data_IF_942353881381
#
_entry.id   IF_942353881381
#
_cell.length_a   1.000
_cell.length_b   1.000
_cell.length_c   1.000
_cell.angle_alpha   90.00
_cell.angle_beta   90.00
_cell.angle_gamma   90.00
#
_symmetry.space_group_name_H-M   'P 1'
#
loop_
_entity.id
_entity.type
_entity.pdbx_description
1 polymer ?
#
# COMPACT_ATOMS: atom_id res chain seq x y z
N UNK A 1 60.36 -38.57 48.03
CA UNK A 1 58.64 -39.30 47.09
C UNK A 1 57.74 -38.43 48.10
N UNK A 2 56.77 -37.73 47.14
CA UNK A 2 55.62 -37.18 47.30
C UNK A 2 55.03 -37.09 45.79
N UNK A 3 53.57 -37.61 46.50
CA UNK A 3 52.55 -37.35 44.63
C UNK A 3 51.99 -36.11 44.86
N UNK A 4 52.08 -36.28 43.47
CA UNK A 4 51.26 -34.33 42.94
C UNK A 4 50.10 -35.03 42.94
N UNK A 5 49.03 -34.37 44.18
CA UNK A 5 47.59 -34.02 43.57
C UNK A 5 46.86 -33.79 42.22
N UNK A 6 46.70 -34.20 41.29
CA UNK A 6 45.73 -33.40 39.62
C UNK A 6 44.40 -33.40 40.03
N UNK A 7 43.55 -31.77 40.55
CA UNK A 7 42.47 -31.89 40.31
C UNK A 7 41.65 -31.64 38.62
N UNK A 8 40.66 -32.18 38.54
CA UNK A 8 40.20 -32.11 36.94
C UNK A 8 39.64 -31.29 37.25
N UNK A 9 39.92 -29.92 36.04
CA UNK A 9 39.34 -28.31 35.46
C UNK A 9 37.99 -29.43 35.12
N UNK A 10 37.19 -28.75 35.79
CA UNK A 10 35.80 -28.84 35.37
C UNK A 10 35.19 -27.91 34.02
N UNK A 11 35.42 -28.15 32.62
CA UNK A 11 34.81 -27.49 31.79
C UNK A 11 33.34 -26.61 31.46
N UNK A 12 33.35 -25.87 32.08
CA UNK A 12 31.57 -25.16 31.55
C UNK A 12 31.61 -25.22 30.45
N UNK A 13 30.67 -25.97 30.30
CA UNK A 13 30.15 -26.19 29.00
C UNK A 13 28.90 -24.97 28.79
N UNK A 14 29.73 -23.58 27.50
CA UNK A 14 28.47 -22.59 27.36
C UNK A 14 27.52 -23.31 26.59
N UNK A 15 25.90 -22.48 26.74
CA UNK A 15 25.19 -23.11 26.30
C UNK A 15 25.17 -22.87 24.34
N UNK A 16 24.62 -23.76 23.48
CA UNK A 16 24.78 -23.51 22.41
C UNK A 16 23.42 -22.89 22.20
N UNK A 17 23.39 -21.60 21.90
CA UNK A 17 21.84 -20.73 21.37
C UNK A 17 21.67 -21.11 20.01
N UNK A 18 20.88 -21.81 20.30
CA UNK A 18 19.66 -22.34 18.78
C UNK A 18 19.97 -21.17 18.11
N UNK A 19 20.01 -20.74 17.00
CA UNK A 19 19.73 -20.00 15.70
C UNK A 19 17.79 -19.78 15.74
N UNK A 20 17.86 -18.09 16.44
CA UNK A 20 16.20 -17.61 16.40
C UNK A 20 16.31 -17.64 14.83
N UNK A 21 14.82 -17.73 14.40
CA UNK A 21 14.43 -17.94 13.27
C UNK A 21 14.22 -16.49 12.87
N UNK A 22 14.79 -16.47 11.16
CA UNK A 22 14.90 -15.37 10.48
C UNK A 22 13.64 -15.21 10.51
N UNK A 23 13.14 -13.49 10.86
CA UNK A 23 11.84 -13.19 10.46
C UNK A 23 11.41 -12.76 9.03
N UNK A 24 10.21 -13.96 8.31
CA UNK A 24 10.01 -13.58 6.90
C UNK A 24 9.09 -12.46 6.74
N UNK A 25 9.48 -11.32 5.72
CA UNK A 25 8.50 -10.04 6.07
C UNK A 25 7.35 -10.35 5.13
N UNK A 26 6.20 -10.19 5.89
CA UNK A 26 5.04 -10.57 5.40
C UNK A 26 4.35 -9.16 4.11
N UNK A 27 3.80 -9.76 3.23
CA UNK A 27 3.38 -9.13 2.45
C UNK A 27 1.92 -8.14 3.48
N UNK A 28 1.80 -6.93 3.61
CA UNK A 28 1.15 -6.34 3.78
C UNK A 28 0.02 -6.41 2.51
N UNK A 29 -1.64 -6.44 3.16
CA UNK A 29 -2.22 -6.74 2.32
C UNK A 29 -3.25 -5.89 2.44
N UNK A 30 -2.88 -4.78 2.45
CA UNK A 30 -3.95 -3.21 2.68
C UNK A 30 -4.99 -3.21 1.25
N UNK A 31 -6.43 -3.70 1.53
CA UNK A 31 -7.41 -3.32 0.86
C UNK A 31 -8.44 -2.72 1.09
N UNK A 32 -8.40 -1.09 0.83
CA UNK A 32 -9.23 -0.28 1.13
C UNK A 32 -10.10 0.42 -0.11
N UNK A 33 -10.93 0.39 -1.06
CA UNK A 33 -11.16 1.60 -1.89
C UNK A 33 -12.45 1.90 -2.12
N UNK A 34 -13.04 3.68 -2.43
CA UNK A 34 -13.94 3.98 -2.74
C UNK A 34 -15.36 4.07 -4.34
N UNK A 35 -16.03 3.39 -4.02
CA UNK A 35 -17.04 3.00 -5.10
C UNK A 35 -17.67 4.23 -5.76
N UNK A 36 -17.51 4.07 -6.84
CA UNK A 36 -18.36 5.40 -8.25
C UNK A 36 -19.89 5.03 -7.59
N UNK A 37 -20.71 5.91 -7.85
CA UNK A 37 -22.04 6.10 -7.73
C UNK A 37 -22.88 5.69 -9.08
N UNK A 38 -23.63 5.02 -9.94
CA UNK A 38 -23.89 4.91 -10.81
C UNK A 38 -24.93 5.88 -11.24
N UNK A 39 -24.14 5.74 -12.83
CA UNK A 39 -24.72 7.40 -13.62
C UNK A 39 -26.64 6.95 -13.98
N UNK A 40 -27.00 8.13 -13.56
CA UNK A 40 -28.29 7.91 -14.12
C UNK A 40 -28.84 8.28 -15.65
N UNK A 41 -29.23 7.54 -16.23
CA UNK A 41 -29.19 8.12 -17.20
C UNK A 41 -30.78 8.62 -17.68
N UNK A 42 -30.76 10.25 -17.56
CA UNK A 42 -32.61 10.67 -18.37
C UNK A 42 -32.01 11.15 -19.67
N UNK A 43 -32.73 10.96 -20.60
CA UNK A 43 -32.87 11.17 -22.04
C UNK A 43 -33.94 12.37 -21.80
N UNK A 44 -33.61 13.52 -22.93
CA UNK A 44 -34.17 14.29 -23.62
C UNK A 44 -34.18 14.38 -24.98
N UNK A 45 -34.97 14.14 -26.34
CA UNK A 45 -34.38 14.55 -27.59
C UNK A 45 -33.91 15.74 -28.06
N UNK A 46 -33.26 16.45 -28.73
CA UNK A 46 -33.04 17.84 -28.65
C UNK A 46 -32.17 17.64 -30.05
N UNK A 47 -32.71 17.64 -31.73
CA UNK A 47 -31.61 17.76 -32.89
C UNK A 47 -31.39 19.62 -33.16
N UNK A 48 -30.18 19.76 -33.06
CA UNK A 48 -29.28 20.29 -33.99
C UNK A 48 -28.00 20.70 -33.28
N UNK A 49 -27.19 21.09 -34.49
CA UNK A 49 -25.87 21.47 -34.78
C UNK A 49 -24.44 20.98 -34.14
N UNK A 50 -24.01 20.11 -35.36
CA UNK A 50 -22.64 19.99 -34.68
C UNK A 50 -21.52 20.95 -34.91
N UNK A 51 -21.83 21.57 -33.19
CA UNK A 51 -20.75 22.69 -32.58
C UNK A 51 -19.36 21.73 -32.74
N UNK A 52 -18.79 21.83 -33.49
CA UNK A 52 -16.98 21.57 -32.98
C UNK A 52 -16.23 21.63 -31.31
N UNK A 53 -16.58 21.08 -30.68
CA UNK A 53 -15.87 21.93 -29.53
C UNK A 53 -14.75 22.95 -28.98
N UNK A 54 -14.60 23.62 -28.36
CA UNK A 54 -13.81 24.27 -28.11
C UNK A 54 -11.95 23.76 -27.27
N UNK A 55 -11.48 23.74 -27.61
CA UNK A 55 -10.23 22.92 -27.45
C UNK A 55 -9.89 22.29 -25.98
N UNK A 56 -10.70 23.03 -25.06
CA UNK A 56 -10.96 22.74 -23.69
C UNK A 56 -11.61 21.40 -23.31
N UNK A 57 -12.71 21.38 -24.41
CA UNK A 57 -13.39 19.89 -24.45
C UNK A 57 -12.58 18.82 -24.99
N UNK A 58 -11.85 19.01 -26.21
CA UNK A 58 -11.19 17.71 -26.66
C UNK A 58 -9.70 17.23 -26.02
N UNK A 59 -9.03 18.31 -24.71
CA UNK A 59 -8.42 17.24 -23.72
C UNK A 59 -8.89 16.72 -22.88
N UNK A 60 -10.30 17.29 -22.48
CA UNK A 60 -11.68 16.52 -21.98
C UNK A 60 -11.82 15.70 -22.04
N UNK A 61 -12.13 15.23 -23.48
CA UNK A 61 -12.12 13.58 -24.02
C UNK A 61 -11.05 12.86 -23.88
N UNK A 62 -10.04 13.14 -23.81
CA UNK A 62 -9.02 12.11 -23.64
C UNK A 62 -8.62 11.63 -22.34
N UNK A 63 -9.14 12.30 -21.11
CA UNK A 63 -8.71 11.98 -19.78
C UNK A 63 -9.43 10.73 -19.75
N UNK A 64 -8.62 9.86 -18.48
CA UNK A 64 -8.95 8.18 -18.04
C UNK A 64 -10.55 9.28 -16.91
N UNK A 65 -11.04 7.88 -16.48
CA UNK A 65 -12.05 8.41 -15.73
C UNK A 65 -11.35 8.45 -14.23
N UNK A 66 -10.44 7.43 -14.28
CA UNK A 66 -9.98 7.43 -13.06
C UNK A 66 -8.75 8.30 -12.53
N UNK A 67 -8.21 9.37 -13.21
CA UNK A 67 -7.50 10.36 -12.68
C UNK A 67 -8.19 11.58 -12.80
N UNK A 68 -9.55 11.89 -13.24
CA UNK A 68 -10.54 12.96 -13.64
C UNK A 68 -10.78 12.92 -12.19
N UNK A 69 -11.03 12.18 -11.28
CA UNK A 69 -12.07 12.57 -9.56
C UNK A 69 -10.89 13.28 -9.15
N UNK A 70 -9.55 12.87 -9.34
CA UNK A 70 -8.62 14.11 -8.45
C UNK A 70 -8.71 15.45 -8.61
N UNK A 71 -9.13 16.55 -7.51
CA UNK A 71 -9.69 17.63 -7.74
C UNK A 71 -7.86 18.20 -7.33
N UNK A 72 -7.95 19.45 -8.40
CA UNK A 72 -6.99 20.59 -8.26
C UNK A 72 -7.45 21.45 -6.78
N UNK A 73 -5.78 21.69 -6.67
CA UNK A 73 -5.48 22.41 -5.14
C UNK A 73 -7.03 23.48 -4.59
N UNK A 74 -7.19 24.16 -6.26
CA UNK A 74 -7.98 25.19 -6.26
C UNK A 74 -9.86 25.10 -6.12
N UNK A 75 -9.95 23.76 -6.37
CA UNK A 75 -11.20 23.46 -6.50
C UNK A 75 -11.78 22.84 -4.71
N UNK A 76 -10.84 22.71 -4.32
CA UNK A 76 -11.10 21.62 -2.66
C UNK A 76 -11.91 22.91 -1.82
N UNK A 77 -12.84 22.75 -1.10
CA UNK A 77 -13.43 23.50 -0.41
C UNK A 77 -12.80 24.25 1.20
N UNK A 78 -12.40 25.77 1.20
CA UNK A 78 -12.15 26.18 2.12
C UNK A 78 -12.85 26.85 3.52
N UNK A 79 -14.29 26.21 3.31
CA UNK A 79 -14.81 26.69 4.62
C UNK A 79 -14.39 25.61 5.43
N UNK A 80 -14.52 26.63 6.70
CA UNK A 80 -13.67 26.08 7.75
C UNK A 80 -14.82 24.67 8.48
N UNK A 81 -16.13 24.41 8.27
CA UNK A 81 -17.07 23.01 8.46
C UNK A 81 -16.53 22.24 7.94
N UNK A 82 -16.05 22.63 6.42
CA UNK A 82 -15.46 21.05 5.51
C UNK A 82 -14.22 20.43 6.25
N UNK A 83 -13.27 21.54 6.63
CA UNK A 83 -11.82 21.23 6.81
C UNK A 83 -12.16 20.83 8.31
N UNK A 84 -13.18 21.17 9.54
CA UNK A 84 -13.71 20.54 10.51
C UNK A 84 -14.33 18.92 10.47
N UNK A 85 -14.90 18.93 9.49
CA UNK A 85 -15.83 17.81 9.30
C UNK A 85 -14.16 16.93 8.55
N UNK A 86 -13.53 16.75 7.78
CA UNK A 86 -12.50 15.77 7.28
C UNK A 86 -11.49 15.80 8.79
N UNK A 87 -11.32 16.75 9.39
CA UNK A 87 -10.62 16.24 10.51
C UNK A 87 -11.13 15.11 11.58
N UNK A 88 -12.37 15.36 11.54
CA UNK A 88 -13.21 14.33 12.33
C UNK A 88 -13.23 12.79 11.54
N UNK A 89 -13.33 13.03 10.37
CA UNK A 89 -13.00 12.08 9.12
C UNK A 89 -11.90 11.38 9.87
N UNK A 90 -10.83 12.22 9.56
CA UNK A 90 -8.86 11.34 9.41
C UNK A 90 -9.39 10.69 11.33
N UNK A 91 -9.59 11.36 12.05
CA UNK A 91 -8.95 11.16 13.37
C UNK A 91 -10.16 9.56 13.56
N UNK A 92 -11.19 9.71 13.34
CA UNK A 92 -12.15 8.16 13.18
C UNK A 92 -11.58 7.53 12.10
N UNK A 93 -11.06 7.60 11.51
CA UNK A 93 -10.40 6.48 10.48
C UNK A 93 -8.97 5.71 11.00
N UNK A 94 -8.42 6.57 11.63
CA UNK A 94 -7.41 6.50 12.69
C UNK A 94 -7.67 5.45 13.71
N UNK A 95 -8.09 5.82 14.52
CA UNK A 95 -8.86 5.63 15.44
C UNK A 95 -9.41 4.31 15.19
N UNK A 96 -10.44 3.48 14.47
CA UNK A 96 -10.75 2.33 13.55
C UNK A 96 -9.10 1.18 13.20
N UNK A 97 -8.16 2.52 12.07
CA UNK A 97 -7.09 1.68 11.93
C UNK A 97 -6.12 1.16 13.34
N UNK A 98 -6.15 2.26 13.83
CA UNK A 98 -5.14 1.77 14.93
C UNK A 98 -5.91 0.82 15.83
N UNK A 99 -7.23 0.84 16.03
CA UNK A 99 -8.09 -0.46 17.06
C UNK A 99 -7.58 -1.40 16.97
N UNK A 100 -7.83 -1.81 15.16
CA UNK A 100 -7.83 -2.70 13.94
C UNK A 100 -6.25 -3.41 14.33
N UNK A 101 -5.39 -2.47 14.30
CA UNK A 101 -4.42 -2.79 14.14
C UNK A 101 -3.73 -3.74 15.35
N UNK A 102 -3.77 -2.48 16.56
CA UNK A 102 -4.16 -3.33 18.19
C UNK A 102 -4.55 -5.04 18.00
N UNK A 103 -5.93 -5.21 17.68
CA UNK A 103 -6.88 -6.59 17.56
C UNK A 103 -5.61 -7.67 16.97
N UNK A 104 -5.30 -7.23 15.76
CA UNK A 104 -3.92 -7.89 14.74
C UNK A 104 -2.94 -8.55 15.66
N UNK A 105 -2.48 -7.56 15.74
CA UNK A 105 -0.88 -7.74 16.67
C UNK A 105 -1.33 -8.68 17.44
N UNK A 106 -2.04 -8.63 18.11
CA UNK A 106 -2.39 -9.38 20.14
C UNK A 106 -2.55 -10.68 19.11
N UNK A 107 -3.53 -10.87 18.12
CA UNK A 107 -3.77 -12.01 17.31
C UNK A 107 -2.79 -12.53 16.82
N UNK A 108 -1.92 -12.60 15.90
CA UNK A 108 -0.96 -12.67 15.21
C UNK A 108 0.34 -13.18 16.39
N UNK A 109 0.50 -12.45 17.51
CA UNK A 109 1.53 -12.82 18.37
C UNK A 109 1.01 -14.17 19.32
N UNK A 110 -0.36 -14.48 19.86
CA UNK A 110 -1.04 -15.43 20.33
C UNK A 110 -0.96 -16.57 19.02
N UNK A 111 -0.94 -16.83 17.89
CA UNK A 111 -0.83 -17.85 17.06
C UNK A 111 0.02 -17.91 16.18
N UNK A 112 1.35 -17.16 16.27
CA UNK A 112 1.77 -17.10 15.05
C UNK A 112 2.62 -18.88 14.68
N UNK A 113 3.04 -19.68 15.44
CA UNK A 113 3.13 -21.04 15.05
C UNK A 113 1.91 -21.31 14.31
N UNK A 114 0.41 -21.26 14.70
CA UNK A 114 -0.53 -21.76 13.95
C UNK A 114 -0.68 -21.17 12.48
N UNK A 115 -0.47 -19.73 12.46
CA UNK A 115 -0.28 -19.20 11.69
C UNK A 115 0.14 -19.81 10.62
N UNK A 116 1.46 -19.67 10.76
CA UNK A 116 2.31 -20.20 10.02
C UNK A 116 2.23 -21.78 9.49
N UNK A 117 2.28 -22.55 10.24
CA UNK A 117 2.05 -24.19 10.07
C UNK A 117 0.90 -24.03 8.68
N UNK A 118 -0.42 -22.93 8.96
CA UNK A 118 -1.61 -23.49 8.08
C UNK A 118 -0.94 -22.73 6.79
N UNK A 119 -0.82 -21.71 6.90
CA UNK A 119 -0.24 -20.55 5.71
C UNK A 119 1.26 -21.35 5.28
N UNK A 120 2.31 -22.37 5.48
CA UNK A 120 2.71 -22.69 5.07
C UNK A 120 1.73 -23.90 4.06
N UNK A 121 1.06 -24.81 4.37
CA UNK A 121 -0.08 -25.66 3.55
C UNK A 121 -0.65 -25.31 2.78
N UNK A 122 -1.12 -23.76 3.05
CA UNK A 122 -1.67 -22.74 2.03
C UNK A 122 -1.20 -22.45 0.78
N UNK A 123 0.14 -22.15 1.00
CA UNK A 123 1.04 -21.28 0.52
C UNK A 123 2.25 -22.53 -0.90
N UNK A 124 2.10 -23.99 0.05
CA UNK A 124 2.64 -24.76 -0.77
C UNK A 124 2.33 -25.21 -2.24
N UNK A 125 1.34 -24.48 -3.11
CA UNK A 125 1.17 -24.65 -4.61
C UNK A 125 1.96 -23.74 -4.82
N UNK A 126 1.80 -22.00 -4.61
CA UNK A 126 2.48 -20.91 -4.42
C UNK A 126 4.10 -21.49 -4.92
N UNK A 127 4.40 -22.21 -3.70
CA UNK A 127 5.70 -22.11 -3.52
C UNK A 127 6.02 -22.72 -4.98
N UNK A 128 5.56 -23.62 -5.79
CA UNK A 128 6.25 -24.29 -6.85
C UNK A 128 5.79 -23.27 -8.08
N UNK A 129 4.72 -22.20 -8.07
CA UNK A 129 4.70 -21.23 -9.10
C UNK A 129 6.15 -20.62 -9.22
N UNK A 130 6.61 -20.05 -8.16
CA UNK A 130 7.73 -19.89 -7.20
C UNK A 130 9.17 -20.01 -7.63
N UNK A 131 9.41 -21.65 -7.64
CA UNK A 131 10.21 -22.24 -8.08
C UNK A 131 10.33 -22.10 -9.75
N UNK A 132 9.39 -22.18 -9.95
CA UNK A 132 9.10 -22.09 -11.68
C UNK A 132 9.77 -20.61 -12.31
N UNK A 133 9.41 -19.50 -11.52
CA UNK A 133 9.44 -18.39 -12.09
C UNK A 133 10.78 -18.23 -11.44
N UNK A 134 11.70 -18.69 -11.02
CA UNK A 134 12.77 -19.02 -10.66
C UNK A 134 13.93 -19.88 -11.36
N UNK A 135 13.52 -20.78 -11.64
CA UNK A 135 13.97 -21.70 -12.56
C UNK A 135 14.05 -21.00 -14.20
N UNK A 136 13.11 -20.60 -14.85
CA UNK A 136 13.19 -19.59 -15.81
C UNK A 136 14.31 -18.10 -15.75
N UNK A 137 14.22 -17.73 -14.45
CA UNK A 137 15.07 -16.78 -14.22
C UNK A 137 16.31 -16.90 -14.49
N UNK A 138 16.71 -18.25 -13.51
CA UNK A 138 18.38 -19.18 -13.68
C UNK A 138 18.72 -19.73 -15.27
N UNK A 139 17.82 -19.80 -15.79
CA UNK A 139 17.76 -20.15 -16.99
C UNK A 139 18.50 -19.14 -18.01
N UNK A 140 17.78 -18.27 -17.82
CA UNK A 140 18.01 -16.64 -18.62
C UNK A 140 19.40 -15.59 -18.02
N UNK A 141 20.64 -16.51 -18.25
CA UNK A 141 21.89 -15.35 -17.70
C UNK A 141 21.67 -14.21 -18.00
N UNK A 142 21.10 -13.17 -17.52
CA UNK A 142 21.14 -12.13 -17.08
C UNK A 142 21.95 -11.62 -16.21
N UNK A 143 23.04 -10.57 -17.14
CA UNK A 143 24.51 -9.69 -16.02
C UNK A 143 23.64 -8.80 -14.87
N UNK A 144 24.22 -9.23 -13.77
CA UNK A 144 23.49 -8.53 -12.23
C UNK A 144 23.29 -7.47 -12.58
N UNK A 145 24.01 -6.49 -13.66
CA UNK A 145 23.92 -5.14 -13.63
C UNK A 145 22.21 -4.87 -14.42
N UNK A 146 22.03 -5.51 -15.58
CA UNK A 146 20.98 -5.51 -15.98
C UNK A 146 19.86 -6.18 -15.66
N UNK A 147 19.41 -7.00 -14.83
CA UNK A 147 18.50 -7.77 -13.83
C UNK A 147 18.13 -6.94 -12.87
N UNK A 148 19.41 -5.92 -12.39
CA UNK A 148 18.92 -5.07 -10.76
C UNK A 148 17.85 -3.87 -11.67
N UNK A 149 18.08 -3.84 -13.26
CA UNK A 149 17.09 -2.82 -13.76
C UNK A 149 16.19 -3.61 -14.48
N UNK A 150 15.87 -4.61 -14.86
CA UNK A 150 15.05 -5.22 -15.75
C UNK A 150 14.11 -5.93 -14.71
N UNK A 151 14.27 -6.08 -13.76
CA UNK A 151 13.01 -6.99 -12.36
C UNK A 151 12.34 -6.09 -11.64
N UNK A 152 12.71 -4.66 -11.36
CA UNK A 152 11.98 -3.68 -11.35
C UNK A 152 11.08 -3.12 -12.45
N UNK A 153 11.67 -3.48 -13.38
CA UNK A 153 10.80 -2.63 -14.52
C UNK A 153 9.85 -4.14 -15.61
N UNK A 154 10.07 -4.97 -14.96
CA UNK A 154 9.51 -5.96 -15.40
C UNK A 154 8.08 -6.04 -14.61
N UNK A 155 8.72 -5.72 -13.25
CA UNK A 155 7.30 -5.71 -12.30
C UNK A 155 6.31 -4.50 -12.44
N UNK A 156 7.14 -3.48 -12.64
CA UNK A 156 6.35 -2.59 -13.05
C UNK A 156 5.30 -2.16 -14.75
N UNK A 157 5.83 -2.79 -15.56
CA UNK A 157 5.11 -3.26 -16.38
C UNK A 157 4.05 -4.23 -16.25
N UNK A 158 4.63 -5.23 -16.22
CA UNK A 158 3.25 -6.10 -15.29
C UNK A 158 2.17 -5.55 -14.18
N UNK A 159 2.68 -4.82 -13.18
CA UNK A 159 1.70 -4.27 -12.76
C UNK A 159 0.62 -2.77 -13.56
N UNK A 160 1.64 -2.41 -14.23
CA UNK A 160 1.06 -1.27 -15.17
C UNK A 160 -0.38 -2.22 -16.29
N UNK A 161 0.02 -3.12 -16.30
CA UNK A 161 -0.57 -3.61 -17.32
C UNK A 161 -1.75 -4.21 -17.03
N UNK A 162 -1.59 -4.93 -15.66
CA UNK A 162 -2.81 -5.68 -14.96
C UNK A 162 -3.69 -4.23 -14.38
N UNK A 163 -3.07 -3.06 -14.00
CA UNK A 163 -4.05 -1.85 -14.26
C UNK A 163 -4.52 -1.35 -14.88
N UNK A 164 -3.94 -1.31 -16.40
CA UNK A 164 -4.36 -1.04 -17.55
C UNK A 164 -5.94 -1.71 -17.77
N UNK A 165 -6.43 -2.86 -17.18
CA UNK A 165 -7.33 -4.21 -17.65
C UNK A 165 -8.61 -3.38 -16.60
N UNK A 166 -8.46 -2.92 -15.46
CA UNK A 166 -9.56 -2.44 -15.27
C UNK A 166 -10.38 -0.93 -15.80
N UNK A 167 -9.93 -0.25 -16.68
CA UNK A 167 -10.91 0.09 -17.66
C UNK A 167 -11.45 -0.55 -18.72
N UNK A 168 -12.40 0.12 -19.42
CA UNK A 168 -12.84 -1.11 -20.73
C UNK A 168 -12.08 -1.09 -21.64
N UNK A 169 -10.91 -2.39 -22.09
CA UNK A 169 -10.32 -2.57 -22.90
C UNK A 169 -10.42 -2.37 -24.19
N UNK A 170 -9.69 -0.79 -25.03
CA UNK A 170 -9.33 -0.56 -26.22
C UNK A 170 -8.16 -0.44 -25.96
N UNK A 171 -7.52 -0.53 -27.06
CA UNK A 171 -5.76 -0.14 -27.63
C UNK A 171 -6.34 1.43 -28.12
N UNK A 172 -6.84 1.90 -27.14
CA UNK A 172 -7.28 3.43 -27.29
C UNK A 172 -6.36 4.33 -26.47
N UNK A 173 -6.29 5.94 -26.77
CA UNK A 173 -5.26 6.47 -26.74
C UNK A 173 -5.39 6.90 -25.14
N UNK A 174 -6.73 6.40 -24.47
CA UNK A 174 -6.62 7.16 -23.25
C UNK A 174 -6.24 6.01 -22.53
N UNK A 175 -6.37 4.21 -22.53
CA UNK A 175 -6.11 3.36 -21.98
C UNK A 175 -4.54 3.24 -22.18
N UNK A 176 -3.79 3.72 -23.27
CA UNK A 176 -2.31 4.06 -23.18
C UNK A 176 -1.82 4.84 -22.21
N UNK A 177 -2.18 5.88 -22.40
CA UNK A 177 -2.21 7.50 -21.45
C UNK A 177 -2.60 6.95 -19.99
N UNK A 178 -3.62 6.18 -19.54
CA UNK A 178 -3.27 5.61 -18.14
C UNK A 178 -1.93 4.51 -17.88
N UNK A 179 -2.49 3.81 -18.81
CA UNK A 179 -0.86 2.73 -18.70
C UNK A 179 0.27 3.08 -18.27
N UNK A 180 0.98 3.90 -19.02
CA UNK A 180 2.08 4.90 -18.95
C UNK A 180 2.15 5.83 -17.41
N UNK A 181 1.34 6.42 -17.20
CA UNK A 181 0.75 7.25 -16.59
C UNK A 181 0.87 6.83 -14.93
N UNK A 182 0.16 4.70 -15.23
CA UNK A 182 0.41 4.17 -14.01
C UNK A 182 2.31 3.65 -13.54
N UNK A 183 2.48 3.07 -15.09
CA UNK A 183 4.45 2.68 -15.10
C UNK A 183 4.88 3.58 -14.29
N UNK A 184 4.63 4.79 -14.77
CA UNK A 184 5.31 6.17 -14.23
C UNK A 184 5.06 6.53 -12.79
N UNK A 185 4.22 6.76 -12.80
CA UNK A 185 3.07 6.88 -11.06
C UNK A 185 4.27 5.68 -9.68
N UNK A 186 4.03 4.32 -10.37
CA UNK A 186 4.53 3.61 -9.65
C UNK A 186 5.50 3.70 -9.07
N UNK A 187 6.78 3.58 -10.33
CA UNK A 187 7.88 3.96 -10.23
C UNK A 187 8.26 4.69 -9.65
N UNK A 188 8.10 6.01 -10.24
CA UNK A 188 8.33 7.10 -8.94
C UNK A 188 7.81 6.89 -7.27
N UNK A 189 6.91 6.41 -7.41
CA UNK A 189 6.37 6.05 -5.97
C UNK A 189 7.63 5.07 -5.62
N UNK A 190 7.55 3.78 -5.90
CA UNK A 190 8.14 2.71 -5.62
C UNK A 190 9.90 3.85 -5.08
N UNK A 191 10.09 4.26 -6.30
CA UNK A 191 11.57 4.80 -6.14
C UNK A 191 12.48 5.52 -5.21
N UNK A 192 11.03 6.82 -4.50
CA UNK A 192 11.18 7.57 -3.20
C UNK A 192 11.22 7.01 -2.01
N UNK A 193 10.04 5.36 -1.89
CA UNK A 193 9.77 5.16 -0.48
C UNK A 193 11.21 4.16 -0.25
N UNK A 194 11.04 2.98 -1.44
CA UNK A 194 11.52 1.69 -1.26
C UNK A 194 13.72 2.39 -1.53
N UNK A 195 13.39 2.92 -2.72
CA UNK A 195 14.58 3.68 -2.94
C UNK A 195 15.57 3.98 -2.10
N UNK A 196 14.42 5.39 -1.36
CA UNK A 196 14.96 6.03 -0.26
C UNK A 196 15.33 4.97 0.44
N UNK A 197 14.64 4.29 1.31
CA UNK A 197 14.62 3.10 2.58
C UNK A 197 16.23 2.57 2.14
N UNK A 198 16.34 1.91 0.92
CA UNK A 198 17.69 1.25 0.31
C UNK A 198 18.82 2.07 0.49
N UNK A 199 18.76 3.06 -0.28
CA UNK A 199 19.98 4.12 -0.08
C UNK A 199 19.97 4.48 1.48
N UNK A 200 19.25 4.76 2.34
CA UNK A 200 19.31 5.50 3.66
C UNK A 200 19.97 4.27 4.25
N UNK A 201 19.51 2.94 3.94
CA UNK A 201 19.93 1.76 5.05
C UNK A 201 21.67 1.36 4.23
N UNK A 202 21.59 1.27 3.16
CA UNK A 202 23.04 1.03 2.75
C UNK A 202 24.22 2.03 2.97
N UNK A 203 23.90 3.65 2.77
CA UNK A 203 24.86 4.78 2.73
C UNK A 203 25.33 5.05 4.23
N UNK A 204 24.06 5.02 4.66
CA UNK A 204 23.92 5.47 6.40
C UNK A 204 24.36 4.60 7.35
N UNK A 205 23.80 3.56 7.07
CA UNK A 205 23.92 1.93 8.35
C UNK A 205 24.68 1.34 8.06
N UNK A 206 25.46 1.25 6.34
CA UNK A 206 25.94 0.22 5.99
C UNK A 206 25.89 -1.27 6.25
N UNK A 207 23.89 -1.33 5.94
CA UNK A 207 23.65 -2.24 5.91
C UNK A 207 23.01 -2.81 4.56
N UNK A 208 23.49 -4.20 4.08
CA UNK A 208 23.05 -5.17 2.58
C UNK A 208 21.67 -4.71 3.14
N UNK A 209 21.31 -3.87 1.62
CA UNK A 209 20.22 -3.92 1.02
C UNK A 209 19.86 -4.99 0.09
N UNK A 210 18.74 -5.46 -0.23
CA UNK A 210 18.42 -6.02 -1.23
C UNK A 210 17.03 -6.35 -1.84
N UNK A 211 16.73 -6.39 -3.23
CA UNK A 211 15.13 -6.16 -3.15
C UNK A 211 14.96 -7.35 -3.33
N UNK A 212 14.08 -7.92 -2.81
CA UNK A 212 12.89 -9.25 -2.84
C UNK A 212 11.78 -9.49 -3.28
N UNK A 213 11.46 -10.09 -4.36
CA UNK A 213 10.74 -10.09 -4.93
C UNK A 213 9.51 -11.15 -4.24
N UNK A 214 8.07 -10.55 -4.16
CA UNK A 214 6.92 -11.57 -3.38
C UNK A 214 6.60 -12.06 -4.52
N UNK A 215 6.29 -13.39 -4.82
CA UNK A 215 5.67 -13.73 -6.20
C UNK A 215 3.80 -14.05 -6.05
N UNK A 216 3.75 -14.45 -4.62
CA UNK A 216 2.85 -14.42 -3.73
C UNK A 216 2.53 -13.21 -3.64
N UNK A 217 2.65 -12.00 -3.47
CA UNK A 217 1.74 -10.45 -3.22
C UNK A 217 1.12 -10.52 -4.93
N UNK A 218 2.12 -10.91 -6.35
CA UNK A 218 2.22 -10.74 -7.33
C UNK A 218 0.58 -11.10 -7.24
N UNK A 219 0.50 -12.80 -7.43
CA UNK A 219 -0.60 -13.48 -7.81
C UNK A 219 -2.30 -12.88 -6.79
N UNK A 220 -2.11 -12.55 -5.47
CA UNK A 220 -2.92 -11.68 -4.72
C UNK A 220 -3.65 -10.58 -5.44
N UNK A 221 -3.01 -9.69 -5.81
CA UNK A 221 -2.67 -8.47 -6.45
C UNK A 221 -3.40 -8.89 -8.13
N UNK A 222 -2.99 -9.77 -8.81
CA UNK A 222 -3.69 -10.23 -9.97
C UNK A 222 -5.11 -10.63 -9.61
N UNK A 223 -5.77 -11.40 -8.41
CA UNK A 223 -6.57 -11.59 -7.98
C UNK A 223 -7.79 -10.48 -7.42
N UNK A 224 -6.76 -9.99 -6.57
CA UNK A 224 -7.66 -8.71 -6.54
C UNK A 224 -7.99 -7.91 -7.78
N UNK A 225 -7.26 -7.47 -8.90
CA UNK A 225 -7.72 -6.54 -9.88
C UNK A 225 -9.04 -7.98 -10.57
N UNK A 226 -8.80 -8.81 -10.96
CA UNK A 226 -9.80 -10.05 -11.52
C UNK A 226 -10.77 -9.60 -10.51
N UNK A 227 -10.80 -9.80 -9.31
CA UNK A 227 -12.27 -9.86 -8.40
C UNK A 227 -13.23 -8.24 -8.83
N UNK A 228 -12.03 -7.19 -8.75
CA UNK A 228 -12.65 -5.99 -9.00
C UNK A 228 -13.25 -5.72 -10.31
N UNK A 229 -12.81 -6.57 -11.43
CA UNK A 229 -13.43 -6.31 -12.74
C UNK A 229 -14.38 -7.40 -12.89
N UNK A 230 -14.46 -8.64 -12.04
CA UNK A 230 -16.29 -9.19 -12.13
C UNK A 230 -17.24 -8.76 -11.46
N UNK A 231 -16.56 -7.83 -10.62
CA UNK A 231 -17.88 -7.06 -9.94
C UNK A 231 -18.07 -5.40 -9.87
N UNK A 232 -17.61 -5.17 -11.61
CA UNK A 232 -17.73 -3.64 -12.48
C UNK A 232 -17.13 -2.89 -10.91
N UNK A 233 -16.12 -2.98 -10.30
CA UNK A 233 -15.94 -2.03 -9.17
C UNK A 233 -14.98 -1.54 -9.80
N UNK A 234 -15.07 -0.15 -10.00
CA UNK A 234 -14.43 1.21 -10.78
C UNK A 234 -14.12 1.80 -10.19
N UNK A 235 -13.84 1.65 -8.59
CA UNK A 235 -12.64 2.08 -8.00
C UNK A 235 -11.27 2.09 -8.61
N UNK A 236 -10.34 2.09 -8.58
CA UNK A 236 -9.00 2.41 -8.85
C UNK A 236 -8.66 2.23 -7.74
N UNK A 237 -8.42 1.04 -7.01
CA UNK A 237 -7.98 0.61 -5.39
C UNK A 237 -6.16 0.73 -6.16
N UNK A 238 -5.38 1.52 -6.09
CA UNK A 238 -3.93 1.57 -6.06
C UNK A 238 -3.86 0.70 -4.80
N UNK A 239 -3.23 -0.68 -5.44
CA UNK A 239 -2.53 -1.61 -4.20
C UNK A 239 -1.60 -1.40 -3.90
N UNK A 240 -1.20 -1.01 -2.38
CA UNK A 240 0.53 -0.03 -2.34
C UNK A 240 1.01 -1.18 -2.65
N UNK A 241 2.53 -1.11 -3.60
CA UNK A 241 4.14 -1.33 -3.26
C UNK A 241 4.02 -2.75 -3.59
N UNK A 242 3.66 -3.29 -4.42
CA UNK A 242 4.11 -4.95 -5.05
C UNK A 242 5.45 -5.08 -5.10
N UNK A 243 6.51 -4.34 -4.54
CA UNK A 243 7.70 -4.68 -4.63
C UNK A 243 7.80 -4.00 -3.15
N UNK A 244 8.21 -4.59 -1.79
CA UNK A 244 8.94 -4.35 -1.19
C UNK A 244 10.21 -4.52 -0.56
N UNK A 245 11.13 -3.52 -0.32
CA UNK A 245 12.43 -3.41 -0.19
C UNK A 245 12.78 -3.93 1.08
N UNK A 246 12.93 -5.56 1.24
CA UNK A 246 13.44 -6.08 2.34
C UNK A 246 14.68 -5.99 2.51
N UNK A 247 14.93 -5.22 3.58
CA UNK A 247 16.65 -4.93 4.31
C UNK A 247 16.68 -6.84 4.55
N UNK A 248 17.96 -7.21 3.46
CA UNK A 248 17.90 -8.30 3.64
C UNK A 248 19.06 -8.51 5.28
N UNK A 249 19.68 -7.84 5.53
CA UNK A 249 20.71 -8.19 6.47
C UNK A 249 20.45 -8.56 7.87
N UNK A 250 20.87 -9.59 8.56
CA UNK A 250 20.99 -10.24 10.09
C UNK A 250 21.55 -9.67 10.88
N UNK A 251 21.93 -8.30 10.60
CA UNK A 251 22.54 -6.84 11.17
C UNK A 251 20.69 -6.34 12.00
N UNK A 252 20.90 -6.39 12.94
CA UNK A 252 19.35 -5.14 13.88
C UNK A 252 19.99 -3.86 13.59
N UNK A 253 19.28 -2.79 13.11
CA UNK A 253 19.45 -1.23 13.20
C UNK A 253 18.98 -1.08 14.65
N UNK A 254 19.37 -0.58 15.26
CA UNK A 254 18.69 -0.44 16.54
C UNK A 254 17.23 0.87 16.04
N UNK A 255 16.35 0.47 17.27
CA UNK A 255 14.62 0.92 17.35
C UNK A 255 14.87 2.79 16.60
N UNK A 256 15.83 3.10 16.89
CA UNK A 256 15.35 4.79 16.40
C UNK A 256 15.93 5.14 15.00
N UNK A 257 17.33 4.09 14.88
CA UNK A 257 17.25 3.68 13.24
C UNK A 257 16.88 3.10 12.32
N UNK A 258 15.90 1.90 12.62
CA UNK A 258 14.77 1.48 11.96
C UNK A 258 13.88 2.40 11.26
N UNK A 259 13.53 3.51 12.84
CA UNK A 259 12.64 4.36 12.72
C UNK A 259 12.68 5.18 11.73
N UNK A 260 14.23 6.35 11.89
CA UNK A 260 14.57 7.35 11.14
C UNK A 260 14.23 6.72 9.64
N UNK A 261 14.85 5.17 9.49
CA UNK A 261 15.11 5.01 7.69
C UNK A 261 13.66 4.67 7.07
N UNK A 262 12.72 4.17 7.96
CA UNK A 262 11.41 4.40 7.85
C UNK A 262 10.77 6.14 7.76
N UNK A 263 10.65 6.44 8.53
CA UNK A 263 10.39 8.13 8.71
C UNK A 263 10.57 8.85 7.67
N UNK A 264 12.12 9.12 7.14
CA UNK A 264 12.38 10.47 6.09
C UNK A 264 11.50 9.65 4.78
N UNK A 265 11.97 8.60 4.27
CA UNK A 265 11.40 8.40 2.82
C UNK A 265 9.91 8.37 2.87
N UNK A 266 8.97 7.91 4.26
CA UNK A 266 7.85 8.43 4.15
C UNK A 266 7.64 9.79 4.38
N UNK A 267 8.28 10.69 4.77
CA UNK A 267 8.10 11.80 4.80
C UNK A 267 8.17 12.71 3.59
N UNK A 268 9.42 12.16 2.52
CA UNK A 268 9.40 12.98 1.28
C UNK A 268 8.41 12.33 0.03
N UNK A 269 7.77 11.15 0.67
CA UNK A 269 6.75 10.61 -0.51
C UNK A 269 5.35 11.33 -0.06
N UNK A 270 5.04 11.95 0.84
CA UNK A 270 4.57 12.61 1.47
C UNK A 270 4.09 13.85 0.84
N UNK A 271 5.24 14.31 0.57
CA UNK A 271 5.74 15.93 0.15
C UNK A 271 5.82 15.82 -1.30
N UNK A 272 6.65 14.81 -1.64
CA UNK A 272 6.18 14.30 -3.19
C UNK A 272 4.67 14.39 -4.00
N UNK A 273 3.46 13.48 -2.99
CA UNK A 273 2.48 13.22 -3.52
C UNK A 273 1.73 15.02 -3.28
N UNK A 274 2.15 15.64 -2.27
CA UNK A 274 1.38 16.96 -1.85
C UNK A 274 1.81 17.96 -3.08
N UNK A 275 3.08 18.00 -3.57
CA UNK A 275 3.89 18.61 -4.90
C UNK A 275 3.37 18.23 -6.13
N UNK A 276 3.06 17.05 -6.69
CA UNK A 276 2.44 16.62 -7.82
C UNK A 276 1.32 16.68 -7.58
N UNK A 277 0.27 17.22 -6.65
CA UNK A 277 -0.86 17.57 -6.60
C UNK A 277 -1.01 19.10 -6.70
N UNK A 278 -0.02 20.17 -5.94
CA UNK A 278 0.03 21.37 -6.31
C UNK A 278 0.74 21.50 -7.90
N UNK A 279 0.93 20.56 -8.67
CA UNK A 279 1.32 20.81 -9.88
C UNK A 279 0.02 20.27 -11.15
N UNK A 280 -0.71 19.40 -10.72
CA UNK A 280 -2.01 19.40 -11.37
C UNK A 280 -2.49 20.16 -12.21
N UNK A 281 -2.98 21.06 -11.09
CA UNK A 281 -3.74 22.43 -11.57
C UNK A 281 -3.12 22.85 -12.85
N UNK A 282 -1.52 23.40 -12.99
CA UNK A 282 -0.96 24.30 -14.39
C UNK A 282 -0.10 22.40 -14.94
N UNK A 283 -0.21 22.03 -14.82
CA UNK A 283 -0.06 20.47 -16.01
C UNK A 283 -1.04 20.40 -16.79
N UNK A 284 -2.22 20.41 -16.17
CA UNK A 284 -4.10 20.18 -17.18
C UNK A 284 -4.04 21.36 -17.79
N UNK A 285 -3.69 22.23 -16.88
CA UNK A 285 -4.10 24.13 -17.98
C UNK A 285 -3.16 23.62 -19.27
N UNK A 286 -1.69 23.69 -19.06
CA UNK A 286 -0.73 23.06 -20.17
C UNK A 286 -1.28 22.05 -21.16
N UNK A 287 -1.72 20.87 -20.56
CA UNK A 287 -2.58 20.28 -21.95
C UNK A 287 -3.42 20.62 -22.53
N UNK A 288 -4.19 21.45 -21.93
CA UNK A 288 -5.53 21.90 -22.58
C UNK A 288 -4.73 23.19 -23.78
N UNK A 289 -3.83 23.10 -23.96
CA UNK A 289 -3.48 24.32 -25.17
C UNK A 289 -3.04 23.21 -26.48
N UNK A 290 -2.86 21.73 -26.37
CA UNK A 290 -2.60 20.48 -27.43
C UNK A 290 -3.48 19.45 -27.17
N UNK A 291 -4.47 19.72 -28.69
CA UNK A 291 -5.13 18.35 -28.49
C UNK A 291 -4.16 16.61 -28.89
N UNK A 292 -3.18 16.81 -28.25
CA UNK A 292 -2.02 15.87 -28.13
C UNK A 292 -2.42 14.96 -27.11
N UNK A 293 -2.59 13.73 -26.93
CA UNK A 293 -2.94 12.36 -26.02
C UNK A 293 -1.56 12.66 -24.93
N UNK A 294 -0.43 12.76 -25.49
CA UNK A 294 0.10 12.66 -24.54
C UNK A 294 0.71 13.87 -24.08
N UNK A 295 0.09 14.99 -24.01
CA UNK A 295 0.31 16.35 -23.08
C UNK A 295 -0.76 16.16 -22.13
N UNK A 296 -1.86 15.63 -21.88
CA UNK A 296 -1.92 15.04 -20.37
C UNK A 296 -1.41 13.91 -19.53
N UNK A 297 -0.25 13.26 -20.06
CA UNK A 297 0.61 12.62 -19.35
C UNK A 297 1.26 12.81 -18.40
N UNK A 298 1.56 14.10 -17.98
CA UNK A 298 2.31 14.78 -16.65
C UNK A 298 1.13 14.90 -16.04
N UNK A 299 0.09 15.23 -16.71
CA UNK A 299 -0.80 16.11 -15.29
C UNK A 299 -2.15 14.40 -14.82
N UNK A 300 -1.79 13.83 -15.65
CA UNK A 300 -2.57 12.06 -14.72
C UNK A 300 -0.90 11.45 -13.93
N UNK A 301 0.03 11.50 -14.26
CA UNK A 301 1.17 11.31 -13.67
C UNK A 301 1.20 11.56 -12.27
N UNK A 302 0.91 13.27 -12.20
CA UNK A 302 0.92 13.76 -11.16
C UNK A 302 -0.37 13.61 -10.10
N UNK A 303 -1.54 13.03 -11.08
CA UNK A 303 -2.62 12.83 -10.15
C UNK A 303 -2.52 11.29 -9.25
N UNK A 304 -1.77 10.69 -9.93
CA UNK A 304 -1.55 9.04 -9.20
C UNK A 304 -0.80 9.50 -8.09
N UNK A 305 0.10 10.58 -8.60
CA UNK A 305 1.35 10.23 -7.59
C UNK A 305 1.20 10.53 -6.07
N UNK A 306 -0.20 11.92 -6.30
CA UNK A 306 -0.56 12.44 -5.21
C UNK A 306 -1.61 11.63 -4.71
N UNK A 307 -2.50 10.88 -5.55
CA UNK A 307 -3.56 9.76 -5.37
C UNK A 307 -2.79 8.31 -4.42
N UNK A 308 -1.58 8.06 -5.27
CA UNK A 308 -1.03 6.94 -4.65
C UNK A 308 -0.37 7.36 -3.51
N UNK A 309 0.65 8.13 -3.21
CA UNK A 309 1.43 8.59 -2.70
C UNK A 309 0.84 8.94 -0.86
N UNK A 310 -0.87 9.66 -1.14
CA UNK A 310 -1.14 9.76 0.14
C UNK A 310 -1.94 8.24 0.67
N UNK A 311 -2.40 7.84 0.06
CA UNK A 311 -2.74 6.65 0.20
C UNK A 311 -1.93 5.83 0.87
N UNK A 312 -0.12 5.82 -0.37
CA UNK A 312 0.82 4.63 0.28
C UNK A 312 1.09 5.26 1.75
N UNK A 313 1.15 6.20 1.75
CA UNK A 313 1.45 6.85 3.25
C UNK A 313 0.38 6.78 4.50
N UNK A 314 -0.61 6.74 4.09
CA UNK A 314 -1.78 6.70 5.28
C UNK A 314 -1.61 4.84 5.81
N UNK A 315 -1.57 3.93 4.74
CA UNK A 315 -1.47 3.01 5.19
C UNK A 315 -0.07 2.62 5.56
N UNK A 316 0.83 2.54 5.11
CA UNK A 316 2.17 2.37 5.66
C UNK A 316 2.05 2.92 6.80
N UNK A 317 1.44 3.53 7.69
CA UNK A 317 1.58 4.47 8.99
C UNK A 317 0.21 3.34 10.01
N UNK A 318 0.19 2.65 9.36
CA UNK A 318 -0.74 1.44 9.97
C UNK A 318 0.23 0.71 11.01
N UNK A 319 0.07 1.20 12.61
CA UNK A 319 1.35 0.68 13.65
C UNK A 319 1.04 -1.21 13.74
N UNK A 320 1.47 -2.10 12.28
CA UNK A 320 1.06 -3.01 12.77
C UNK A 320 2.35 -3.90 12.68
N UNK A 321 2.94 -4.92 13.08
CA UNK A 321 4.41 -5.24 13.62
C UNK A 321 4.95 -5.58 12.17
N UNK A 322 4.49 -6.03 11.21
CA UNK A 322 5.33 -5.55 9.94
C UNK A 322 4.83 -4.75 8.76
N UNK A 323 4.56 -3.51 9.45
CA UNK A 323 4.82 -2.41 8.70
C UNK A 323 5.49 -1.42 9.01
N UNK A 324 6.06 -0.84 8.00
CA UNK A 324 7.05 0.90 8.10
C UNK A 324 6.71 2.01 9.14
N UNK A 325 5.45 1.35 9.37
CA UNK A 325 4.69 2.44 10.73
C UNK A 325 5.31 2.33 12.20
N UNK A 326 5.06 0.72 11.78
CA UNK A 326 5.38 0.49 13.41
C UNK A 326 6.80 0.90 14.22
N UNK A 327 8.21 0.68 13.56
CA UNK A 327 9.39 1.43 13.95
C UNK A 327 8.74 2.92 14.73
N UNK A 328 8.42 3.39 13.50
CA UNK A 328 8.31 4.59 13.58
C UNK A 328 7.35 5.09 14.91
N UNK A 329 5.48 4.50 15.01
CA UNK A 329 5.35 4.65 16.36
C UNK A 329 6.03 4.25 17.94
N UNK A 330 6.76 3.26 17.56
CA UNK A 330 7.50 2.82 19.12
C UNK A 330 8.40 3.72 19.09
N UNK A 331 9.52 4.50 18.69
CA UNK A 331 10.52 5.38 18.69
C UNK A 331 9.91 6.60 18.51
N UNK A 332 9.35 7.08 17.56
CA UNK A 332 8.61 8.51 17.00
C UNK A 332 7.78 9.07 17.02
N UNK A 333 6.89 8.70 18.39
CA UNK A 333 5.08 8.79 18.05
C UNK A 333 5.12 10.36 17.66
N UNK A 334 5.82 11.01 17.79
CA UNK A 334 5.02 12.54 17.52
C UNK A 334 5.00 12.43 15.58
N UNK A 335 6.57 11.92 15.21
CA UNK A 335 6.66 12.13 13.68
C UNK A 335 5.58 10.64 12.84
N UNK A 336 5.23 9.87 13.43
CA UNK A 336 4.03 8.74 13.40
C UNK A 336 2.46 9.90 13.42
N UNK A 337 2.14 10.42 13.97
CA UNK A 337 0.98 11.20 14.52
C UNK A 337 1.06 12.27 13.33
N UNK A 338 2.15 13.03 12.80
CA UNK A 338 2.55 14.15 12.38
C UNK A 338 2.01 13.43 10.79
N UNK A 339 2.84 12.36 10.44
CA UNK A 339 2.78 12.13 9.13
C UNK A 339 0.93 11.41 8.77
N UNK A 340 0.92 10.34 10.19
CA UNK A 340 -0.50 9.89 9.69
C UNK A 340 -1.98 10.90 10.06
N UNK A 341 -1.70 11.85 10.59
CA UNK A 341 -2.84 12.72 10.65
C UNK A 341 -2.37 13.60 9.38
N UNK A 342 -1.65 13.85 8.58
CA UNK A 342 -1.45 14.79 7.44
C UNK A 342 -1.89 13.70 6.63
N UNK A 343 -1.40 12.87 6.66
CA UNK A 343 -1.90 11.86 5.49
C UNK A 343 -3.48 11.57 5.15
N UNK A 344 -4.01 10.95 6.88
CA UNK A 344 -5.39 10.62 6.41
C UNK A 344 -6.02 12.56 6.43
N UNK A 345 -6.00 13.53 6.91
CA UNK A 345 -6.51 14.48 6.91
C UNK A 345 -6.98 14.80 5.24
N UNK A 346 -5.57 14.38 4.66
CA UNK A 346 -5.43 15.31 2.85
C UNK A 346 -6.63 14.02 2.51
N UNK A 347 -6.01 12.94 2.86
CA UNK A 347 -7.06 11.35 2.11
C UNK A 347 -8.86 11.56 2.12
N UNK A 348 -9.00 12.31 3.61
CA UNK A 348 -10.64 12.37 3.80
C UNK A 348 -10.65 13.61 3.19
N UNK A 349 -10.27 14.59 2.82
CA UNK A 349 -10.53 16.07 2.39
C UNK A 349 -10.21 16.29 1.23
N UNK A 350 -9.24 15.19 0.63
CA UNK A 350 -9.26 15.73 -0.78
C UNK A 350 -9.79 14.47 -1.91
N UNK A 351 -10.00 13.10 -1.50
CA UNK A 351 -10.12 12.06 -2.07
C UNK A 351 -11.73 11.44 -1.66
N UNK A 352 -12.31 11.27 -0.05
CA UNK A 352 -13.17 11.28 0.31
C UNK A 352 -14.18 12.14 0.00
N UNK A 353 -13.91 13.18 0.58
CA UNK A 353 -15.19 14.06 0.91
C UNK A 353 -14.67 15.73 0.66
N UNK A 354 -14.43 16.13 -0.58
CA UNK A 354 -14.10 17.14 -1.73
C UNK A 354 -14.88 18.21 -1.18
N UNK A 355 -16.18 18.07 -1.31
CA UNK A 355 -17.06 19.32 -1.20
C UNK A 355 -18.40 19.08 -0.27
N UNK A 356 -18.87 17.91 0.22
CA UNK A 356 -19.72 18.05 1.02
C UNK A 356 -19.71 18.65 2.43
N UNK A 357 -20.60 20.03 2.34
CA UNK A 357 -20.78 20.84 3.53
C UNK A 357 -21.35 20.22 4.92
N UNK A 358 -21.93 19.38 4.81
CA UNK A 358 -23.02 18.77 6.18
C UNK A 358 -23.09 17.23 5.46
N UNK A 359 -23.45 16.38 6.89
CA UNK A 359 -23.37 15.14 7.00
C UNK A 359 -24.13 14.38 5.85
N UNK A 360 -25.13 15.12 4.76
CA UNK A 360 -25.41 14.20 4.13
C UNK A 360 -24.27 13.89 3.16
N UNK A 361 -22.80 14.28 3.53
CA UNK A 361 -21.92 13.41 2.70
C UNK A 361 -21.59 11.91 3.05
N UNK A 362 -22.10 11.45 4.62
CA UNK A 362 -22.01 10.41 4.87
C UNK A 362 -23.45 9.51 3.92
N UNK A 363 -24.02 10.27 3.64
CA UNK A 363 -25.38 9.19 2.88
C UNK A 363 -24.70 9.42 0.96
N UNK A 364 -23.56 9.97 0.55
CA UNK A 364 -23.07 9.93 -0.51
C UNK A 364 -22.70 8.51 -0.84
N UNK A 365 -23.09 8.07 -2.04
CA UNK A 365 -22.46 6.37 -1.90
C UNK A 365 -20.73 6.31 -2.14
N UNK A 366 -20.13 7.26 -1.80
CA UNK A 366 -18.23 6.83 -1.78
C UNK A 366 -18.01 6.78 -0.56
N UNK A 367 -18.66 7.86 0.34
CA UNK A 367 -18.45 7.59 2.07
C UNK A 367 -19.03 6.34 2.96
N UNK A 368 -20.12 6.06 2.14
CA UNK A 368 -20.68 4.91 2.62
C UNK A 368 -19.77 3.77 2.23
N UNK A 369 -19.59 3.77 1.27
CA UNK A 369 -18.60 2.29 0.78
C UNK A 369 -17.19 2.34 1.23
N UNK A 370 -16.58 3.70 1.40
CA UNK A 370 -15.33 3.29 2.40
C UNK A 370 -15.28 3.10 3.72
N UNK A 371 -16.53 3.74 4.56
CA UNK A 371 -17.19 2.77 5.81
C UNK A 371 -17.50 1.27 5.53
N UNK A 372 -18.34 0.88 4.41
CA UNK A 372 -18.85 -0.09 4.60
C UNK A 372 -17.51 -1.65 4.36
N UNK A 373 -16.30 -0.91 3.43
CA UNK A 373 -15.11 -1.49 3.67
C UNK A 373 -13.99 -1.57 4.76
N UNK A 374 -14.40 -0.12 5.19
CA UNK A 374 -13.41 -0.32 6.77
C UNK A 374 -14.04 -1.44 7.37
N UNK A 375 -15.31 -1.28 7.43
CA UNK A 375 -16.20 -2.16 8.68
C UNK A 375 -15.70 -3.48 8.05
N UNK A 376 -16.02 -3.82 6.62
CA UNK A 376 -15.72 -5.31 6.18
C UNK A 376 -14.63 -6.14 6.79
N UNK A 377 -13.57 -5.05 6.95
CA UNK A 377 -12.16 -5.26 7.25
C UNK A 377 -12.06 -5.35 8.57
N UNK A 378 -12.93 -4.52 9.55
CA UNK A 378 -12.96 -4.37 10.99
C UNK A 378 -13.32 -5.68 11.20
N UNK A 379 -14.74 -5.98 10.68
CA UNK A 379 -15.30 -8.01 10.82
C UNK A 379 -14.49 -8.62 10.51
N UNK A 380 -13.61 -8.77 9.77
CA UNK A 380 -12.93 -9.95 8.88
C UNK A 380 -11.84 -9.97 9.97
N UNK A 381 -10.71 -8.83 10.70
CA UNK A 381 -9.96 -8.61 11.78
C UNK A 381 -10.69 -9.12 13.01
N UNK A 382 -12.13 -8.65 13.75
CA UNK A 382 -12.93 -9.30 14.55
C UNK A 382 -13.13 -10.95 14.64
N UNK A 383 -13.35 -11.59 13.37
CA UNK A 383 -13.63 -12.57 13.31
C UNK A 383 -12.50 -13.42 13.17
N UNK A 384 -11.41 -13.37 12.99
CA UNK A 384 -10.24 -13.94 13.19
C UNK A 384 -9.98 -13.81 14.60
N UNK A 385 -9.78 -12.83 15.50
CA UNK A 385 -9.75 -13.11 16.60
C UNK A 385 -10.90 -13.06 17.33
N UNK A 386 -11.89 -13.44 17.34
CA UNK A 386 -12.62 -14.61 17.56
C UNK A 386 -12.72 -15.48 17.69
N UNK A 387 -12.53 -16.42 16.02
CA UNK A 387 -12.54 -17.18 15.77
C UNK A 387 -11.19 -18.30 16.40
N UNK A 388 -9.75 -17.53 17.00
CA UNK A 388 -8.74 -18.03 17.93
C UNK A 388 -9.42 -18.02 19.38
N UNK A 389 -9.97 -17.10 19.51
CA UNK A 389 -10.25 -16.10 21.19
C UNK A 389 -11.38 -16.87 21.60
N UNK A 390 -12.27 -17.62 21.03
CA UNK A 390 -13.44 -18.78 21.45
C UNK A 390 -12.74 -20.42 21.19
N UNK A 391 -11.90 -20.89 20.81
CA UNK A 391 -10.82 -21.89 20.77
C UNK A 391 -9.84 -22.01 21.55
N UNK A 392 -9.12 -21.14 22.15
CA UNK A 392 -8.18 -20.79 23.21
C UNK A 392 -9.02 -21.00 24.66
N UNK A 393 -10.24 -20.89 24.74
CA UNK A 393 -11.12 -20.81 25.36
C UNK A 393 -11.65 -22.15 25.42
N UNK A 394 -12.01 -23.87 24.45
CA UNK A 394 -12.49 -24.40 24.36
C UNK A 394 -11.36 -25.82 24.51
N UNK A 395 -10.04 -25.29 25.08
CA UNK A 395 -9.38 -26.15 25.40
C UNK A 395 -9.72 -27.32 26.27
N UNK A 396 -9.29 -28.50 26.23
CA UNK A 396 -9.61 -29.34 27.34
C UNK A 396 -9.13 -29.44 28.69
N UNK A 397 -10.07 -29.04 29.67
CA UNK A 397 -9.67 -29.18 30.82
C UNK A 397 -8.62 -29.90 31.56
N UNK A 398 -7.66 -29.22 31.90
CA UNK A 398 -6.54 -30.21 32.64
C UNK A 398 -6.97 -30.98 33.67
N UNK A 399 -6.69 -32.48 33.18
CA UNK A 399 -7.43 -33.71 34.51
C UNK A 399 -6.80 -32.81 35.98
N UNK A 400 -7.27 -32.72 36.54
CA UNK A 400 -7.09 -32.42 37.94
C UNK A 400 -6.30 -33.39 38.30
N UNK A 401 -4.91 -33.87 38.52
CA UNK A 401 -4.41 -34.52 39.16
C UNK A 401 -4.80 -34.71 40.60
N UNK A 402 -5.69 -35.65 40.85
CA UNK A 402 -6.66 -36.44 42.04
C UNK A 402 -5.20 -37.51 42.59
N UNK A 403 -4.75 -36.13 43.81
CA UNK A 403 -3.85 -36.78 45.12
C UNK A 403 -4.35 -37.64 46.23
#
# INVERSE_FOLDING_TARGET
ETPADSEPTAATGTPEETPDATPSPTPILEVLGAVATPGGSSGDGGADTVRQPPAADAAAAVRPDTTSAVMRMGDVSTDPRVIATNIILAIILLCILLGASALFNDTIDLNRDELERRLDWFMTPFHVIGAGINWVADTIKIPERLQRILAPAGILLLIGAVYSFNEPVGFDDRGLLLFLSLIISIGVLTYIFEGGMAIMSRDRYHVPSGVKIFPLAIVIALGFVLISRLVNFEAPIMFGFVAVATAIAVSRLNDEQEATTAAIPTAILLIAALVAWALIGPLRDAASDTSAWYASLPSETAALIFAGGVEGVLFAMIPVQFSDGYPIWRSMRWVWLALSLTSAFVFSWVILNPAATEFDALIQGRVLTAIGLVSAYAIVVIAIWAYFSFRARSGPAQPVAAD
#
